data_IF_516044348960
#
_entry.id   IF_516044348960
#
_cell.length_a   1.000
_cell.length_b   1.000
_cell.length_c   1.000
_cell.angle_alpha   90.00
_cell.angle_beta   90.00
_cell.angle_gamma   90.00
#
_symmetry.space_group_name_H-M   'P 1'
#
loop_
_entity.id
_entity.type
_entity.pdbx_description
1 polymer ?
#
# COMPACT_ATOMS: atom_id res chain seq x y z
N UNK A 1 17.57 3.29 14.54
CA UNK A 1 16.26 3.31 13.40
C UNK A 1 15.38 2.36 13.90
N UNK A 2 13.88 2.38 13.69
CA UNK A 2 12.85 1.32 13.15
C UNK A 2 13.22 0.95 12.23
N UNK A 3 12.25 -0.09 11.85
CA UNK A 3 12.03 -0.72 11.28
C UNK A 3 10.52 -0.09 10.38
N UNK A 4 10.42 -0.41 8.74
CA UNK A 4 9.32 0.47 8.30
C UNK A 4 8.84 -0.96 6.69
N UNK A 5 7.78 -1.76 7.38
CA UNK A 5 7.73 -2.49 6.69
C UNK A 5 6.13 -2.35 6.09
N UNK A 6 6.04 -2.68 4.58
CA UNK A 6 5.10 -2.45 3.75
C UNK A 6 4.52 -2.93 3.47
N UNK A 7 3.16 -3.50 3.51
CA UNK A 7 1.88 -4.78 3.01
C UNK A 7 1.50 -3.84 2.08
N UNK A 8 1.55 -4.27 0.56
CA UNK A 8 1.20 -3.55 -0.57
C UNK A 8 -0.38 -4.70 -1.20
N UNK A 9 -0.38 -4.23 -1.72
CA UNK A 9 -1.49 -5.25 -3.26
C UNK A 9 -2.76 -4.07 -3.59
N UNK A 10 -3.46 -5.04 -4.34
CA UNK A 10 -4.96 -4.69 -5.04
C UNK A 10 -5.99 -4.57 -3.65
N UNK A 11 -6.91 -4.06 -4.01
CA UNK A 11 -8.44 -4.19 -3.11
C UNK A 11 -9.03 -5.64 -3.15
N UNK A 12 -9.13 -6.29 -1.66
CA UNK A 12 -9.27 -7.43 -2.07
C UNK A 12 -8.12 -8.81 -1.83
N UNK A 13 -6.86 -8.29 -1.57
CA UNK A 13 -5.63 -8.68 -1.50
C UNK A 13 -5.28 -9.38 -0.13
N UNK A 14 -6.17 -9.06 0.75
CA UNK A 14 -6.12 -9.30 1.97
C UNK A 14 -5.07 -8.62 3.00
N UNK A 15 -4.32 -7.29 2.45
CA UNK A 15 -3.77 -6.31 3.03
C UNK A 15 -3.97 -6.46 4.68
N UNK A 16 -4.77 -5.73 5.31
CA UNK A 16 -5.45 -5.81 6.30
C UNK A 16 -5.41 -6.95 7.37
N UNK A 17 -5.64 -7.93 6.75
CA UNK A 17 -5.73 -9.26 7.29
C UNK A 17 -3.84 -9.48 7.71
N UNK A 18 -3.48 -9.54 7.08
CA UNK A 18 -2.13 -10.07 6.75
C UNK A 18 -1.14 -8.80 7.67
N UNK A 19 -1.86 -7.51 7.73
CA UNK A 19 -1.35 -6.37 8.71
C UNK A 19 -1.53 -6.54 10.17
N UNK A 20 -2.51 -6.76 10.45
CA UNK A 20 -3.37 -7.73 11.65
C UNK A 20 -2.66 -8.83 12.62
N UNK A 21 -2.47 -9.91 11.21
CA UNK A 21 -1.54 -11.39 11.84
C UNK A 21 0.12 -10.74 12.02
N UNK A 22 1.00 -10.07 11.27
CA UNK A 22 1.70 -9.61 11.29
C UNK A 22 2.45 -9.00 12.53
N UNK A 23 1.40 -7.92 12.78
CA UNK A 23 1.44 -7.23 14.41
C UNK A 23 1.45 -8.22 15.41
N UNK A 24 0.24 -8.85 15.56
CA UNK A 24 0.05 -9.83 16.58
C UNK A 24 1.05 -10.93 16.64
N UNK A 25 1.39 -11.41 15.93
CA UNK A 25 2.72 -12.33 15.76
C UNK A 25 3.98 -11.33 15.97
N UNK A 26 4.16 -10.38 15.43
CA UNK A 26 5.46 -10.06 16.19
C UNK A 26 5.57 -9.47 17.81
N UNK A 27 4.03 -9.05 17.93
CA UNK A 27 4.02 -8.64 19.52
C UNK A 27 4.05 -9.96 20.54
N UNK A 28 3.37 -10.83 20.02
CA UNK A 28 3.79 -11.86 21.00
C UNK A 28 4.81 -12.61 21.26
N UNK A 29 5.59 -12.12 20.31
CA UNK A 29 6.94 -12.52 20.27
C UNK A 29 8.01 -11.32 21.08
N UNK A 30 7.46 -10.44 21.72
CA UNK A 30 8.05 -9.50 22.24
C UNK A 30 8.56 -8.01 21.30
N UNK A 31 8.42 -8.02 20.12
CA UNK A 31 9.06 -7.03 19.55
C UNK A 31 7.81 -5.81 19.52
N UNK A 32 8.33 -4.42 19.60
CA UNK A 32 7.74 -2.85 19.86
C UNK A 32 7.19 -3.15 18.70
N UNK A 33 6.50 -3.37 18.41
CA UNK A 33 5.37 -3.09 16.74
C UNK A 33 4.24 -2.46 17.10
N UNK A 34 3.78 -1.57 16.12
CA UNK A 34 2.91 -0.78 15.15
C UNK A 34 2.04 -1.07 13.86
N UNK A 35 1.07 -0.68 13.72
CA UNK A 35 0.29 -0.92 11.99
C UNK A 35 -0.18 0.99 12.01
N UNK A 36 -0.05 1.36 10.70
CA UNK A 36 -0.97 2.59 10.39
C UNK A 36 -1.00 1.83 9.14
N UNK A 37 -2.37 2.69 8.81
CA UNK A 37 -2.95 2.62 7.47
C UNK A 37 -3.04 3.78 6.76
N UNK A 38 -2.84 3.91 5.36
CA UNK A 38 -3.10 5.20 4.52
C UNK A 38 -4.03 4.53 3.35
N UNK A 39 -4.71 5.43 2.88
CA UNK A 39 -4.92 7.18 4.00
C UNK A 39 -5.78 6.50 5.48
N UNK A 40 -5.17 7.65 6.00
CA UNK A 40 -5.80 7.60 7.49
C UNK A 40 -6.77 8.28 7.83
N UNK A 41 -7.75 7.93 7.28
CA UNK A 41 -8.97 8.72 6.96
C UNK A 41 -10.15 9.11 8.47
N UNK A 42 -9.44 8.80 9.73
CA UNK A 42 -9.76 9.30 10.89
C UNK A 42 -9.18 10.79 11.14
N UNK A 43 -7.93 11.01 10.67
CA UNK A 43 -7.25 12.24 10.54
C UNK A 43 -8.22 13.54 9.46
N UNK A 44 -8.21 14.20 9.93
CA UNK A 44 -8.41 15.38 9.55
C UNK A 44 -7.34 15.93 8.17
N UNK A 45 -5.92 15.45 8.15
CA UNK A 45 -5.13 15.48 6.52
C UNK A 45 -6.13 14.45 5.72
N UNK A 46 -6.58 13.58 5.77
CA UNK A 46 -7.30 12.90 5.34
C UNK A 46 -8.58 13.81 4.32
N UNK A 47 -8.84 14.20 4.81
CA UNK A 47 -10.27 15.60 3.98
C UNK A 47 -10.10 15.62 2.70
N UNK A 48 -8.82 16.36 2.07
CA UNK A 48 -8.65 16.39 0.88
C UNK A 48 -8.57 15.63 -0.15
N UNK A 49 -8.64 13.52 0.38
CA UNK A 49 -8.43 12.47 -0.10
C UNK A 49 -9.84 12.15 0.24
N UNK A 50 -10.87 12.54 0.87
CA UNK A 50 -11.79 12.00 0.69
C UNK A 50 -13.01 12.70 -0.42
N UNK A 51 -12.35 14.21 -0.11
CA UNK A 51 -12.95 14.94 -1.47
C UNK A 51 -12.45 14.77 -2.58
N UNK A 52 -11.42 14.21 -3.01
CA UNK A 52 -10.82 13.40 -3.92
C UNK A 52 -11.93 12.37 -4.79
N UNK A 53 -11.46 11.00 -4.05
CA UNK A 53 -12.43 9.82 -3.99
C UNK A 53 -13.87 9.95 -3.66
N UNK A 54 -14.61 11.35 -3.18
CA UNK A 54 -16.10 11.61 -3.74
C UNK A 54 -16.34 11.99 -5.24
N UNK A 55 -14.92 12.28 -5.78
CA UNK A 55 -15.43 13.43 -7.01
C UNK A 55 -15.58 14.41 -7.12
N UNK A 56 -15.33 15.38 -5.70
CA UNK A 56 -15.90 16.76 -5.76
C UNK A 56 -14.56 17.36 -6.52
N UNK A 57 -13.12 16.82 -6.93
CA UNK A 57 -12.59 17.84 -8.23
C UNK A 57 -12.92 16.95 -9.28
N UNK A 58 -13.73 16.67 -9.62
CA UNK A 58 -13.99 16.11 -10.98
C UNK A 58 -14.29 14.15 -10.91
N UNK A 59 -15.38 14.22 -11.85
CA UNK A 59 -15.97 12.29 -11.45
C UNK A 59 -14.53 11.52 -11.80
N UNK A 60 -13.71 11.98 -12.45
CA UNK A 60 -13.07 10.90 -13.41
C UNK A 60 -11.73 10.43 -12.25
N UNK A 61 -10.95 10.01 -12.32
CA UNK A 61 -9.56 9.57 -11.72
C UNK A 61 -8.32 10.47 -12.90
N UNK A 62 -8.48 10.41 -13.88
CA UNK A 62 -7.93 11.53 -14.28
C UNK A 62 -7.91 12.88 -14.61
N UNK A 63 -9.80 13.66 -13.87
CA UNK A 63 -9.52 14.87 -13.50
C UNK A 63 -9.12 15.60 -12.67
N UNK A 64 -7.83 15.11 -12.17
CA UNK A 64 -7.10 15.37 -11.49
C UNK A 64 -5.41 15.08 -11.55
N UNK A 65 -4.60 15.31 -11.82
CA UNK A 65 -3.41 15.10 -12.44
C UNK A 65 -2.49 14.37 -11.20
N UNK A 66 -1.65 13.80 -11.34
CA UNK A 66 -0.87 12.93 -10.38
C UNK A 66 -0.19 13.61 -9.82
N UNK A 67 0.73 14.41 -10.31
CA UNK A 67 1.56 15.16 -9.06
C UNK A 67 0.27 15.94 -7.67
N UNK A 68 -0.63 16.36 -7.84
CA UNK A 68 -1.89 17.12 -7.24
C UNK A 68 -2.03 15.98 -6.22
N UNK A 69 -2.92 14.54 -7.11
CA UNK A 69 -3.65 13.68 -6.60
C UNK A 69 -2.40 12.80 -5.10
N UNK A 70 -0.94 12.87 -5.85
CA UNK A 70 -0.20 12.60 -4.91
C UNK A 70 0.44 13.06 -3.26
N UNK A 71 0.30 14.67 -4.11
CA UNK A 71 -0.08 15.49 -2.48
C UNK A 71 -1.12 15.49 -1.63
N UNK A 72 -1.79 15.13 -2.17
CA UNK A 72 -3.07 14.63 -1.31
C UNK A 72 -2.68 13.92 -0.24
N UNK A 73 -2.37 12.54 -0.88
CA UNK A 73 -2.12 11.48 0.35
C UNK A 73 -0.32 11.79 0.86
N UNK A 74 0.23 12.47 0.39
CA UNK A 74 1.59 12.83 0.93
C UNK A 74 1.67 13.80 2.27
N UNK A 75 0.25 14.61 2.37
CA UNK A 75 0.04 15.54 3.35
C UNK A 75 -0.27 14.48 4.35
N UNK A 76 -1.10 13.58 4.32
CA UNK A 76 -1.99 12.62 5.23
C UNK A 76 -0.78 11.70 5.72
N UNK A 77 0.47 10.89 5.36
CA UNK A 77 0.99 10.22 5.42
C UNK A 77 2.16 11.22 6.06
N UNK A 78 2.36 12.21 6.16
CA UNK A 78 3.52 13.43 7.04
C UNK A 78 2.63 14.13 8.21
N UNK A 79 1.44 14.23 8.40
CA UNK A 79 0.86 14.38 9.72
C UNK A 79 0.49 12.91 10.63
N UNK A 80 0.37 11.92 9.64
CA UNK A 80 0.44 10.93 10.80
C UNK A 80 1.79 10.38 11.18
N UNK A 81 3.04 10.83 10.49
CA UNK A 81 4.40 10.42 10.82
C UNK A 81 4.94 11.51 11.92
N UNK A 82 4.53 12.43 11.87
CA UNK A 82 5.11 13.70 12.57
C UNK A 82 4.03 13.74 14.40
N UNK A 83 3.01 13.39 13.97
CA UNK A 83 2.04 12.95 14.91
C UNK A 83 1.77 12.02 16.24
N UNK A 84 1.87 10.69 15.45
CA UNK A 84 1.17 9.70 16.06
C UNK A 84 3.13 8.55 15.90
N UNK A 85 3.61 8.29 14.46
CA UNK A 85 4.29 7.41 15.02
C UNK A 85 5.78 7.50 14.79
N UNK A 86 6.24 9.00 14.84
CA UNK A 86 7.83 9.50 14.43
C UNK A 86 8.40 8.84 15.47
N UNK A 87 8.49 9.21 16.76
CA UNK A 87 9.04 9.31 18.16
C UNK A 87 9.23 7.36 17.92
N UNK A 88 8.15 6.73 18.16
CA UNK A 88 8.33 5.37 18.36
C UNK A 88 9.44 4.47 17.10
N UNK A 89 9.30 5.08 15.79
CA UNK A 89 9.99 5.09 14.37
C UNK A 89 11.34 4.58 15.33
N UNK A 90 12.05 6.00 15.38
CA UNK A 90 13.15 6.88 15.69
C UNK A 90 13.86 5.98 17.51
N UNK A 91 12.90 5.33 17.92
CA UNK A 91 13.59 4.99 19.50
C UNK A 91 13.26 3.20 18.68
N UNK A 92 13.65 2.83 17.52
CA UNK A 92 13.85 1.45 17.10
C UNK A 92 12.64 0.38 17.35
N UNK A 93 11.42 1.02 17.01
CA UNK A 93 10.12 0.60 17.42
C UNK A 93 9.75 -0.18 15.69
N UNK A 94 9.10 -1.36 15.70
CA UNK A 94 8.82 -1.93 13.88
C UNK A 94 7.46 -1.10 13.81
N UNK A 95 6.95 -0.36 12.13
CA UNK A 95 5.97 0.24 11.70
C UNK A 95 5.80 -0.55 10.56
N UNK A 96 4.13 -1.65 10.67
CA UNK A 96 3.78 -2.45 9.76
C UNK A 96 2.45 -1.19 8.94
N UNK A 97 2.92 -0.80 7.72
CA UNK A 97 1.92 -0.16 7.15
C UNK A 97 1.46 -0.57 6.51
N UNK A 98 -0.04 -0.92 6.48
CA UNK A 98 -1.35 -1.43 5.12
C UNK A 98 -1.22 -0.07 4.23
N UNK A 99 -0.82 0.00 3.39
CA UNK A 99 -0.42 1.17 2.05
C UNK A 99 0.89 2.04 2.53
N UNK A 100 1.47 2.99 1.29
CA UNK A 100 2.77 3.79 1.71
C UNK A 100 2.55 4.42 0.65
N UNK A 101 3.62 5.54 0.51
CA UNK A 101 4.53 6.14 -0.95
C UNK A 101 4.01 4.85 -2.02
N UNK A 102 3.97 3.90 -1.79
CA UNK A 102 4.29 2.75 -3.01
C UNK A 102 2.49 2.48 -3.68
N UNK A 103 1.48 3.03 -2.64
CA UNK A 103 0.38 3.20 -3.49
C UNK A 103 0.17 4.04 -4.33
N UNK A 104 0.72 5.51 -4.11
CA UNK A 104 1.09 6.65 -4.77
C UNK A 104 1.86 6.01 -6.31
N UNK A 105 2.80 5.34 -5.90
CA UNK A 105 3.86 5.20 -7.15
C UNK A 105 2.88 4.61 -8.13
N UNK A 106 1.91 3.33 -7.42
CA UNK A 106 1.14 2.55 -8.43
C UNK A 106 -0.10 3.60 -9.28
N UNK A 107 -1.17 3.76 -8.20
CA UNK A 107 -2.37 4.63 -8.77
C UNK A 107 -2.12 5.22 -9.51
N UNK A 108 -0.96 6.22 -9.54
CA UNK A 108 -0.72 7.84 -9.99
C UNK A 108 0.18 7.81 -11.60
N UNK A 109 1.39 6.36 -11.32
CA UNK A 109 1.76 6.47 -12.17
C UNK A 109 1.15 6.09 -13.58
N UNK A 110 0.05 5.21 -13.63
CA UNK A 110 -0.85 4.72 -14.38
C UNK A 110 -1.51 5.64 -15.76
N UNK A 111 -1.68 6.89 -14.78
CA UNK A 111 -2.00 8.12 -15.60
C UNK A 111 -1.06 8.65 -16.65
N UNK A 112 -0.04 7.94 -17.00
CA UNK A 112 1.14 7.84 -17.62
C UNK A 112 0.79 6.93 -19.09
N UNK A 113 1.39 6.82 -19.93
CA UNK A 113 1.61 5.96 -21.29
C UNK A 113 2.70 6.14 -21.40
N UNK A 114 3.46 7.23 -21.18
CA UNK A 114 4.67 7.10 -21.58
C UNK A 114 6.13 7.00 -20.55
N UNK A 115 6.54 6.19 -20.95
CA UNK A 115 7.94 5.14 -19.95
C UNK A 115 8.86 6.38 -18.98
N UNK A 116 9.31 7.89 -20.01
CA UNK A 116 9.98 8.59 -19.60
C UNK A 116 9.03 9.64 -18.44
N UNK A 117 7.84 9.41 -18.90
CA UNK A 117 6.72 10.50 -18.27
C UNK A 117 6.82 9.40 -16.82
N UNK A 118 6.59 8.32 -16.54
CA UNK A 118 6.28 7.49 -15.03
C UNK A 118 7.33 7.91 -14.88
N UNK A 119 9.36 7.25 -15.01
CA UNK A 119 10.33 7.46 -14.16
C UNK A 119 10.52 8.96 -14.06
N UNK A 120 10.06 10.12 -14.50
CA UNK A 120 10.09 11.49 -14.05
C UNK A 120 8.96 11.68 -12.98
N UNK A 121 7.95 11.63 -13.19
CA UNK A 121 6.87 10.87 -11.85
C UNK A 121 7.26 10.48 -10.93
N UNK A 122 7.87 9.28 -10.73
CA UNK A 122 8.22 8.24 -10.09
C UNK A 122 9.78 8.61 -9.15
N UNK A 123 10.42 9.84 -9.84
CA UNK A 123 11.62 10.62 -9.16
C UNK A 123 11.29 11.57 -8.63
N UNK A 124 10.32 12.40 -8.71
CA UNK A 124 9.39 13.80 -8.35
C UNK A 124 8.45 13.00 -7.29
N UNK A 125 8.21 12.23 -7.11
CA UNK A 125 7.38 11.59 -5.80
C UNK A 125 8.55 10.71 -4.62
N UNK A 126 9.41 10.51 -5.21
CA UNK A 126 10.46 10.14 -4.36
C UNK A 126 11.13 11.33 -3.82
N UNK A 127 11.47 12.33 -4.25
CA UNK A 127 12.17 13.90 -4.01
C UNK A 127 11.03 14.80 -2.81
N UNK A 128 9.99 13.93 -3.26
CA UNK A 128 8.90 14.56 -2.77
C UNK A 128 8.87 14.18 -0.97
N UNK A 129 8.20 13.08 -1.06
CA UNK A 129 8.19 12.13 0.08
C UNK A 129 9.20 11.88 0.77
N UNK A 130 10.22 11.79 0.25
CA UNK A 130 11.87 11.27 1.07
C UNK A 130 12.66 12.30 1.59
N UNK A 131 12.72 13.44 0.49
CA UNK A 131 13.79 14.44 0.60
C UNK A 131 13.48 15.89 1.18
N UNK A 132 11.98 15.87 0.73
CA UNK A 132 11.24 17.38 1.31
C UNK A 132 10.14 17.10 2.35
N UNK A 133 9.47 16.34 2.66
CA UNK A 133 8.94 15.92 3.46
C UNK A 133 9.41 15.11 4.61
N UNK A 134 10.77 14.48 4.44
CA UNK A 134 11.66 13.49 5.53
C UNK A 134 10.95 12.48 5.67
N UNK A 135 10.21 11.59 5.30
CA UNK A 135 9.29 10.31 5.87
C UNK A 135 10.51 9.41 5.90
N UNK A 136 10.22 8.30 6.60
CA UNK A 136 10.90 6.60 6.41
C UNK A 136 10.86 6.28 4.90
N UNK A 137 12.62 6.26 4.20
CA UNK A 137 12.30 4.83 3.62
C UNK A 137 11.88 3.94 3.59
N UNK A 138 10.91 2.71 3.15
CA UNK A 138 10.47 1.44 3.57
C UNK A 138 11.97 0.49 3.41
N UNK A 139 11.82 0.25 4.29
CA UNK A 139 12.87 -1.61 4.52
C UNK A 139 12.31 -2.56 3.91
N UNK A 140 11.40 -2.95 4.20
CA UNK A 140 10.91 -3.62 3.34
C UNK A 140 9.42 -3.37 2.79
N UNK A 141 9.19 -3.91 1.19
CA UNK A 141 7.66 -3.65 0.60
C UNK A 141 7.40 -4.85 0.11
N UNK A 142 6.44 -5.52 0.79
CA UNK A 142 5.25 -7.04 0.35
C UNK A 142 4.12 -6.68 -0.72
N UNK A 143 4.53 -7.09 -2.29
CA UNK A 143 3.37 -7.32 -2.67
C UNK A 143 2.72 -8.41 -2.39
N UNK A 144 1.05 -8.33 -1.63
CA UNK A 144 0.50 -9.44 -2.18
C UNK A 144 -0.16 -9.52 -3.41
N UNK A 145 0.27 -10.14 -4.21
CA UNK A 145 0.02 -10.48 -5.77
C UNK A 145 -1.02 -11.24 -5.92
N UNK A 146 -2.36 -10.36 -5.59
CA UNK A 146 -3.51 -11.23 -5.63
C UNK A 146 -3.97 -11.34 -7.61
N UNK A 147 -4.44 -12.41 -8.47
CA UNK A 147 -4.77 -12.12 -9.01
C UNK A 147 -6.80 -11.59 -9.35
N UNK A 148 -6.95 -10.79 -10.15
CA UNK A 148 -7.92 -9.54 -10.27
C UNK A 148 -8.83 -10.62 -10.35
N UNK A 149 -9.54 -12.01 -10.75
CA UNK A 149 -10.78 -12.63 -10.90
C UNK A 149 -10.62 -12.78 -9.38
N UNK A 150 -9.78 -13.36 -8.58
CA UNK A 150 -9.78 -13.46 -7.56
C UNK A 150 -10.35 -12.57 -6.06
N UNK A 151 -9.95 -11.34 -6.57
CA UNK A 151 -10.20 -10.21 -6.06
C UNK A 151 -11.26 -10.02 -5.90
N UNK A 152 -11.54 -9.91 -7.39
CA UNK A 152 -13.44 -9.84 -7.61
C UNK A 152 -13.95 -10.21 -6.78
N UNK A 153 -13.96 -11.81 -7.15
CA UNK A 153 -14.29 -12.76 -6.32
C UNK A 153 -15.04 -12.14 -4.81
N UNK A 154 -13.75 -11.83 -3.63
CA UNK A 154 -13.54 -11.70 -2.68
C UNK A 154 -13.95 -10.14 -2.24
N UNK A 155 -14.24 -9.49 -3.01
CA UNK A 155 -14.64 -8.15 -2.83
C UNK A 155 -16.84 -8.01 -2.90
N UNK A 156 -17.05 -8.96 -4.05
CA UNK A 156 -18.20 -9.20 -4.39
C UNK A 156 -18.64 -9.98 -2.96
N UNK A 157 -17.69 -10.84 -2.57
CA UNK A 157 -18.54 -11.49 -1.34
C UNK A 157 -18.34 -10.42 -0.35
N UNK A 158 -17.63 -9.84 -0.22
CA UNK A 158 -18.09 -8.26 1.50
C UNK A 158 -19.09 -7.76 1.01
N UNK A 159 -18.83 -7.11 -0.45
CA UNK A 159 -20.04 -6.19 -0.30
C UNK A 159 -21.59 -7.10 -0.29
N UNK A 160 -21.96 -8.13 -1.14
CA UNK A 160 -22.71 -9.12 -0.56
C UNK A 160 -23.55 -8.70 0.84
N UNK A 161 -22.36 -8.90 1.62
CA UNK A 161 -22.55 -9.19 3.16
C UNK A 161 -22.48 -7.58 4.13
N UNK A 162 -22.42 -6.76 3.55
CA UNK A 162 -22.54 -4.74 3.71
C UNK A 162 -23.34 -4.34 3.81
N UNK A 163 -24.11 -4.80 2.55
CA UNK A 163 -25.12 -3.99 1.26
C UNK A 163 -24.52 -2.27 1.16
N UNK A 164 -23.50 -2.08 1.21
CA UNK A 164 -22.81 -0.49 0.75
C UNK A 164 -22.40 -0.99 -0.57
N UNK A 165 -22.89 -0.11 -1.88
CA UNK A 165 -22.56 0.03 -3.09
C UNK A 165 -21.67 1.31 -3.19
N UNK A 166 -20.33 1.39 -2.31
CA UNK A 166 -19.80 2.33 -2.19
C UNK A 166 -17.93 2.34 -2.62
N UNK A 167 -17.97 1.65 -4.17
CA UNK A 167 -16.33 1.33 -4.55
C UNK A 167 -16.24 3.26 -5.17
N UNK A 168 -15.34 3.44 -4.70
CA UNK A 168 -14.73 4.56 -4.68
C UNK A 168 -14.23 5.03 -6.36
N UNK A 169 -13.91 6.18 -6.92
CA UNK A 169 -14.24 6.36 -8.69
C UNK A 169 -12.55 5.35 -8.86
N UNK A 170 -12.08 4.50 -8.42
CA UNK A 170 -11.33 3.72 -8.43
C UNK A 170 -11.79 2.19 -9.29
N UNK A 171 -12.49 2.28 -8.06
CA UNK A 171 -12.39 0.75 -8.08
C UNK A 171 -13.87 0.62 -8.98
N UNK A 172 -14.55 1.27 -9.64
CA UNK A 172 -15.49 1.03 -10.51
C UNK A 172 -15.06 1.20 -11.96
N UNK A 173 -13.56 1.38 -12.62
CA UNK A 173 -13.03 1.26 -13.89
C UNK A 173 -12.04 -0.30 -13.78
N UNK A 174 -12.38 -1.42 -14.51
CA UNK A 174 -11.96 -2.86 -14.76
C UNK A 174 -10.47 -2.16 -15.69
N UNK A 175 -10.53 -0.96 -15.88
CA UNK A 175 -8.86 -0.74 -17.06
C UNK A 175 -8.16 -0.38 -16.11
N UNK A 176 -8.71 0.75 -15.15
CA UNK A 176 -7.61 0.71 -13.87
C UNK A 176 -7.11 -0.65 -13.26
N UNK A 177 -8.15 -1.13 -12.80
CA UNK A 177 -7.11 -2.58 -12.30
C UNK A 177 -6.32 -2.88 -13.38
N UNK A 178 -6.38 -3.46 -14.34
CA UNK A 178 -5.37 -4.22 -15.06
C UNK A 178 -4.35 -3.42 -15.64
N UNK A 179 -4.07 -1.78 -15.56
CA UNK A 179 -3.63 -0.91 -15.53
C UNK A 179 -2.54 -0.80 -14.17
N UNK A 180 -3.53 -1.13 -13.21
CA UNK A 180 -2.64 -1.16 -11.80
C UNK A 180 -1.81 -2.75 -11.11
N UNK A 181 -2.37 -3.77 -12.26
CA UNK A 181 -1.76 -4.66 -11.91
C UNK A 181 -0.34 -4.72 -12.78
N UNK A 182 -0.39 -4.27 -14.28
CA UNK A 182 0.95 -4.06 -14.62
C UNK A 182 1.93 -3.23 -14.22
N UNK A 183 1.16 -2.48 -13.24
CA UNK A 183 2.12 -1.08 -12.65
C UNK A 183 2.90 -1.88 -11.65
N UNK A 184 2.32 -2.85 -11.28
CA UNK A 184 3.24 -3.51 -9.63
C UNK A 184 4.26 -4.44 -10.71
N UNK A 185 4.05 -5.10 -11.64
CA UNK A 185 5.02 -6.02 -11.98
C UNK A 185 6.28 -5.12 -12.49
N UNK A 186 6.07 -3.78 -13.00
CA UNK A 186 7.39 -2.90 -12.95
C UNK A 186 7.74 -2.85 -11.96
N UNK A 187 6.88 -2.08 -11.01
CA UNK A 187 7.52 -1.44 -9.89
C UNK A 187 8.49 -3.05 -9.10
N UNK A 188 7.75 -3.48 -8.51
CA UNK A 188 8.69 -4.82 -7.89
C UNK A 188 9.65 -5.27 -8.66
N UNK A 189 9.95 -5.15 -10.24
CA UNK A 189 11.40 -5.47 -10.79
C UNK A 189 12.29 -4.29 -10.94
N UNK A 190 11.82 -2.86 -10.37
CA UNK A 190 12.54 -1.82 -10.40
C UNK A 190 13.20 -1.73 -8.65
N UNK A 191 12.33 -1.58 -7.48
CA UNK A 191 12.25 -1.06 -6.64
C UNK A 191 12.93 -2.79 -5.40
N UNK A 192 13.25 -3.60 -6.35
CA UNK A 192 12.86 -4.86 -5.96
C UNK A 192 11.97 -5.15 -4.27
N UNK A 193 10.76 -4.98 -4.36
CA UNK A 193 10.06 -5.77 -3.47
C UNK A 193 9.61 -6.70 -4.14
N UNK A 194 9.06 -7.49 -2.70
CA UNK A 194 8.55 -8.54 -2.19
C UNK A 194 7.56 -9.49 -2.87
N UNK A 195 7.52 -10.28 -3.82
CA UNK A 195 6.18 -10.38 -4.10
C UNK A 195 5.67 -11.82 -3.39
N UNK A 196 4.59 -11.75 -2.80
CA UNK A 196 4.33 -13.25 -2.43
C UNK A 196 2.65 -13.65 -3.55
N UNK A 197 2.67 -14.20 -4.28
CA UNK A 197 1.64 -14.82 -4.42
C UNK A 197 0.87 -15.68 -4.04
N UNK A 198 -0.66 -14.73 -4.21
CA UNK A 198 -1.67 -15.23 -3.12
C UNK A 198 -2.50 -16.58 -3.80
N UNK A 199 -2.21 -16.66 -4.98
CA UNK A 199 -2.71 -18.20 -5.50
C UNK A 199 -1.79 -19.30 -5.51
N UNK A 200 -2.23 -20.70 -5.56
CA UNK A 200 -0.99 -22.00 -5.86
C UNK A 200 -1.15 -21.80 -6.89
N UNK A 201 -0.50 -22.97 -7.49
CA UNK A 201 -0.25 -23.79 -8.59
C UNK A 201 -1.48 -24.12 -9.23
N UNK A 202 -2.17 -24.42 -8.78
CA UNK A 202 -3.70 -24.95 -9.11
C UNK A 202 -4.85 -23.69 -9.55
N UNK A 203 -4.21 -22.55 -9.35
CA UNK A 203 -4.77 -21.12 -9.76
C UNK A 203 -5.74 -20.76 -8.52
N UNK A 204 -5.73 -21.39 -7.81
CA UNK A 204 -6.44 -21.46 -5.93
C UNK A 204 -5.75 -20.55 -5.21
N UNK A 205 -6.81 -19.91 -4.32
CA UNK A 205 -6.55 -18.99 -3.26
C UNK A 205 -5.48 -19.66 -2.19
N UNK A 206 -4.61 -19.46 -1.64
CA UNK A 206 -3.73 -19.85 -0.34
C UNK A 206 -4.71 -19.38 0.41
N UNK A 207 -4.36 -19.88 1.44
CA UNK A 207 -4.82 -19.93 2.75
C UNK A 207 -3.82 -18.55 3.53
N UNK A 208 -4.68 -17.68 4.48
CA UNK A 208 -4.11 -16.87 5.31
C UNK A 208 -3.22 -17.35 5.88
N UNK A 209 -3.29 -18.20 6.44
CA UNK A 209 -2.05 -18.52 7.42
C UNK A 209 -0.96 -18.88 6.10
N UNK A 210 -1.19 -19.66 5.03
CA UNK A 210 -0.29 -19.89 4.51
C UNK A 210 0.73 -18.75 3.63
N UNK A 211 -0.07 -17.64 3.71
CA UNK A 211 0.69 -16.50 3.19
C UNK A 211 1.00 -16.26 4.29
N UNK A 212 0.68 -15.85 5.35
CA UNK A 212 1.05 -15.53 6.55
C UNK A 212 2.67 -15.18 6.95
N UNK A 213 2.91 -17.38 6.94
CA UNK A 213 4.00 -17.86 6.75
C UNK A 213 5.04 -17.63 5.47
N UNK A 214 4.79 -17.05 4.58
CA UNK A 214 5.94 -16.21 3.96
C UNK A 214 6.14 -14.77 4.05
N UNK A 215 5.23 -14.11 3.97
CA UNK A 215 4.96 -12.97 5.07
C UNK A 215 5.90 -12.33 5.84
N UNK A 216 5.89 -13.23 6.99
CA UNK A 216 6.78 -13.76 8.04
C UNK A 216 8.25 -13.84 7.82
N UNK A 217 7.92 -14.55 7.39
CA UNK A 217 9.45 -15.55 6.83
C UNK A 217 10.64 -14.24 6.30
N UNK A 218 9.91 -13.39 5.22
CA UNK A 218 10.40 -12.18 4.60
C UNK A 218 10.70 -11.03 6.01
N UNK A 219 9.74 -10.94 6.24
CA UNK A 219 9.57 -9.77 7.55
C UNK A 219 10.66 -9.97 8.93
N UNK A 220 11.52 -11.01 8.86
CA UNK A 220 12.51 -11.93 9.89
C UNK A 220 13.27 -11.54 9.36
N UNK A 221 14.20 -11.47 8.32
CA UNK A 221 15.07 -11.32 7.28
C UNK A 221 15.65 -9.84 7.91
N UNK A 222 14.65 -8.96 7.72
CA UNK A 222 14.83 -7.27 7.90
C UNK A 222 15.18 -7.32 9.79
N UNK A 223 13.84 -7.99 9.93
CA UNK A 223 14.56 -7.68 11.56
C UNK A 223 15.53 -8.63 12.33
N UNK A 224 15.92 -9.26 12.11
CA UNK A 224 17.06 -10.38 12.57
C UNK A 224 18.68 -9.53 11.99
N UNK A 225 18.65 -8.60 11.19
CA UNK A 225 19.58 -8.19 10.19
C UNK A 225 20.16 -9.10 9.05
N UNK A 226 19.65 -9.72 8.86
CA UNK A 226 20.27 -10.92 7.68
C UNK A 226 19.54 -10.58 6.13
N UNK A 227 20.19 -9.32 5.83
CA UNK A 227 19.92 -8.86 4.59
C UNK A 227 20.95 -9.14 3.73
N UNK A 228 20.61 -10.45 3.07
CA UNK A 228 22.08 -11.07 2.25
C UNK A 228 21.99 -9.55 0.52
#
# INVERSE_FOLDING_TARGET
MGQLIIIEGGDGSGKATQTAKLLERLQAEGYQARSVSFPNYDSPAAEPIKMYLRGDFGKEASSVNAYVASTLYAIDRFASYRQDWQRFYENGGIIIADRYTTSNMVHQMIKYTDLEERKTFLQWLDQLEYDLYVLPRPDAVILLDMPLSLSEALLAERTGKTGGNTGDIHEQDRSHLIAVHDAYDMLVSTYDWHRVHCENESNQLRTIDDIHEEVYGIVKQYIDGNHG
#
